data_IF_549902167773
#
_entry.id   IF_549902167773
#
_cell.length_a   1.000
_cell.length_b   1.000
_cell.length_c   1.000
_cell.angle_alpha   90.00
_cell.angle_beta   90.00
_cell.angle_gamma   90.00
#
_symmetry.space_group_name_H-M   'P 1'
#
loop_
_entity.id
_entity.type
_entity.pdbx_description
1 polymer ?
#
# COMPACT_ATOMS: atom_id res chain seq x y z
N UNK A 1 -22.85 -5.53 -28.63
CA UNK A 1 -23.60 -6.80 -28.92
C UNK A 1 -23.34 -7.22 -26.95
N UNK A 2 -24.68 -7.83 -26.71
CA UNK A 2 -25.35 -8.23 -25.15
C UNK A 2 -25.40 -9.17 -25.02
N UNK A 3 -25.58 -10.00 -23.95
CA UNK A 3 -25.54 -11.34 -23.86
C UNK A 3 -25.85 -11.78 -22.00
N UNK A 4 -26.98 -12.53 -21.75
CA UNK A 4 -27.12 -13.27 -20.62
C UNK A 4 -27.05 -14.20 -20.17
N UNK A 5 -26.43 -14.82 -18.92
CA UNK A 5 -25.91 -16.81 -19.27
C UNK A 5 -27.31 -17.29 -18.28
N UNK A 6 -27.91 -16.97 -18.20
CA UNK A 6 -29.14 -17.62 -18.11
C UNK A 6 -30.19 -17.30 -19.01
N UNK A 7 -31.43 -17.67 -19.50
CA UNK A 7 -32.13 -17.37 -20.06
C UNK A 7 -33.19 -17.04 -19.81
N UNK A 8 -33.59 -16.52 -18.47
CA UNK A 8 -34.50 -16.41 -17.99
C UNK A 8 -34.65 -14.76 -17.26
N UNK A 9 -33.80 -13.74 -17.90
CA UNK A 9 -33.83 -12.39 -17.44
C UNK A 9 -33.26 -11.76 -18.76
N UNK A 10 -34.08 -10.27 -18.96
CA UNK A 10 -33.20 -9.24 -19.49
C UNK A 10 -32.21 -8.53 -19.10
N UNK A 11 -31.06 -8.41 -20.15
CA UNK A 11 -30.22 -7.03 -20.26
C UNK A 11 -30.49 -6.36 -20.67
N UNK A 12 -29.94 -5.37 -20.08
CA UNK A 12 -30.60 -3.90 -20.46
C UNK A 12 -28.79 -3.39 -20.50
N UNK A 13 -28.87 -2.16 -21.76
CA UNK A 13 -27.87 -1.50 -21.64
C UNK A 13 -28.12 -0.04 -21.41
N UNK A 14 -27.87 1.11 -21.69
CA UNK A 14 -28.26 2.51 -21.60
C UNK A 14 -27.51 3.62 -21.65
N UNK A 15 -26.99 5.11 -22.21
CA UNK A 15 -25.93 5.66 -22.11
C UNK A 15 -26.23 6.27 -20.79
N UNK A 16 -25.59 6.98 -20.40
CA UNK A 16 -25.43 7.89 -19.23
C UNK A 16 -24.69 8.74 -19.50
N UNK A 17 -24.66 10.03 -18.96
CA UNK A 17 -24.13 11.10 -18.65
C UNK A 17 -22.78 10.63 -17.38
N UNK A 18 -21.69 11.65 -17.24
CA UNK A 18 -20.75 11.61 -15.97
C UNK A 18 -21.31 11.76 -14.84
N UNK A 19 -22.30 12.56 -14.90
CA UNK A 19 -23.41 13.13 -13.74
C UNK A 19 -24.11 11.83 -13.12
N UNK A 20 -23.96 10.52 -14.10
CA UNK A 20 -24.87 9.93 -13.35
C UNK A 20 -26.35 9.74 -14.01
N UNK A 21 -26.74 11.20 -14.78
CA UNK A 21 -27.97 10.96 -15.35
C UNK A 21 -28.31 10.13 -16.51
N UNK A 22 -29.24 8.84 -16.66
CA UNK A 22 -29.71 8.41 -17.96
C UNK A 22 -30.18 9.44 -19.13
N UNK A 23 -29.68 9.34 -19.85
CA UNK A 23 -30.10 9.77 -21.59
C UNK A 23 -31.15 9.31 -22.13
N UNK A 24 -32.24 10.41 -21.98
CA UNK A 24 -33.65 9.06 -22.22
C UNK A 24 -33.76 8.78 -23.65
N UNK A 25 -34.57 7.78 -23.39
CA UNK A 25 -34.70 7.02 -25.43
C UNK A 25 -33.49 6.21 -25.26
N UNK A 26 -32.53 6.18 -24.40
CA UNK A 26 -31.27 5.62 -24.65
C UNK A 26 -31.14 3.96 -24.03
N UNK A 27 -32.17 3.50 -23.15
CA UNK A 27 -32.18 2.31 -22.72
C UNK A 27 -32.71 1.15 -24.15
N UNK A 28 -31.72 0.17 -24.10
CA UNK A 28 -31.82 -1.12 -24.78
C UNK A 28 -31.98 -2.45 -24.18
N UNK A 29 -32.98 -3.60 -24.53
CA UNK A 29 -32.85 -4.76 -23.87
C UNK A 29 -32.79 -5.91 -24.92
N UNK A 30 -32.09 -7.06 -24.17
CA UNK A 30 -31.62 -8.66 -24.86
C UNK A 30 -32.56 -9.33 -23.91
N UNK A 31 -33.17 -10.06 -24.70
CA UNK A 31 -33.84 -11.33 -23.59
C UNK A 31 -32.70 -12.39 -24.69
N UNK A 32 -31.99 -12.46 -24.45
CA UNK A 32 -31.13 -13.97 -25.31
C UNK A 32 -30.26 -14.07 -23.99
N UNK A 33 -29.85 -15.86 -24.30
CA UNK A 33 -28.43 -16.67 -24.17
C UNK A 33 -27.18 -16.23 -24.67
N UNK A 34 -27.62 -15.51 -25.90
CA UNK A 34 -26.66 -15.52 -27.12
C UNK A 34 -26.66 -14.39 -27.34
N UNK A 35 -25.25 -14.15 -27.96
CA UNK A 35 -25.09 -12.39 -28.36
C UNK A 35 -26.27 -11.85 -29.16
N UNK A 36 -26.72 -10.78 -28.71
CA UNK A 36 -27.70 -9.73 -29.53
C UNK A 36 -26.70 -8.71 -29.95
N UNK A 37 -27.44 -8.18 -31.08
CA UNK A 37 -27.19 -6.59 -31.67
C UNK A 37 -28.60 -6.07 -31.13
N UNK A 38 -28.04 -4.88 -30.20
CA UNK A 38 -29.85 -3.77 -29.96
C UNK A 38 -29.74 -3.02 -30.33
N UNK A 39 -30.30 -1.74 -31.54
CA UNK A 39 -30.41 -0.44 -31.21
C UNK A 39 -31.62 0.45 -30.78
N UNK A 40 -31.12 1.50 -29.68
CA UNK A 40 -31.76 2.08 -29.61
C UNK A 40 -33.08 3.52 -30.72
N UNK A 41 -34.10 4.20 -30.61
CA UNK A 41 -34.31 4.85 -31.02
C UNK A 41 -33.09 6.18 -31.16
N UNK A 42 -33.60 7.12 -32.19
CA UNK A 42 -33.20 8.42 -31.75
C UNK A 42 -32.80 8.78 -30.54
N UNK A 43 -31.71 9.31 -30.20
CA UNK A 43 -31.44 10.05 -28.54
C UNK A 43 -31.37 11.52 -29.29
N UNK A 44 -31.23 12.33 -28.19
CA UNK A 44 -30.78 13.76 -28.24
C UNK A 44 -29.55 13.65 -27.31
N UNK A 45 -28.41 14.42 -27.73
CA UNK A 45 -27.40 14.34 -26.71
C UNK A 45 -27.38 16.17 -26.46
N UNK A 46 -26.74 16.41 -25.00
CA UNK A 46 -26.30 17.99 -24.78
C UNK A 46 -24.87 17.76 -25.29
N UNK A 47 -24.68 19.25 -25.80
CA UNK A 47 -23.10 19.76 -25.90
C UNK A 47 -22.40 19.92 -24.72
N UNK A 48 -21.28 19.75 -24.79
CA UNK A 48 -20.23 19.84 -23.63
C UNK A 48 -20.03 18.55 -22.99
N UNK A 49 -20.73 17.08 -23.26
CA UNK A 49 -21.24 16.46 -22.02
C UNK A 49 -20.65 15.09 -22.48
N UNK A 50 -20.17 14.69 -21.53
CA UNK A 50 -19.23 13.15 -21.57
C UNK A 50 -20.51 12.14 -21.14
N UNK A 51 -20.12 11.30 -22.18
CA UNK A 51 -21.40 9.50 -21.95
C UNK A 51 -20.62 8.40 -21.93
N UNK A 52 -21.07 7.72 -21.20
CA UNK A 52 -20.65 6.37 -20.91
C UNK A 52 -21.59 5.55 -20.86
N UNK A 53 -21.90 4.13 -21.36
CA UNK A 53 -22.57 3.11 -21.34
C UNK A 53 -22.82 2.40 -19.73
N UNK A 54 -23.50 1.84 -19.21
CA UNK A 54 -24.11 1.15 -18.59
C UNK A 54 -24.98 -0.17 -18.54
N UNK A 55 -24.53 -0.80 -18.16
CA UNK A 55 -24.76 -2.72 -18.06
C UNK A 55 -25.31 -2.85 -16.91
N UNK A 56 -27.01 -3.69 -16.88
CA UNK A 56 -28.06 -4.07 -15.85
C UNK A 56 -28.86 -5.56 -16.42
N UNK A 57 -28.89 -6.24 -15.51
CA UNK A 57 -29.94 -6.89 -15.61
C UNK A 57 -31.19 -7.24 -14.51
N UNK A 58 -32.37 -7.86 -15.26
CA UNK A 58 -33.39 -7.72 -14.85
C UNK A 58 -33.44 -8.81 -13.24
N UNK A 59 -32.82 -9.29 -13.06
CA UNK A 59 -32.91 -10.75 -12.61
C UNK A 59 -31.10 -10.49 -12.11
N UNK A 60 -31.03 -11.93 -11.86
CA UNK A 60 -30.06 -12.67 -10.25
C UNK A 60 -28.80 -13.13 -11.93
N UNK A 61 -28.42 -12.52 -12.29
CA UNK A 61 -26.84 -12.95 -13.46
C UNK A 61 -26.47 -11.69 -13.60
N UNK A 62 -25.26 -12.43 -14.71
CA UNK A 62 -24.27 -11.35 -15.38
C UNK A 62 -24.73 -11.24 -16.50
N UNK A 63 -24.45 -9.78 -16.80
CA UNK A 63 -24.21 -9.32 -18.36
C UNK A 63 -23.30 -8.81 -18.63
N UNK A 64 -22.97 -8.96 -19.62
CA UNK A 64 -21.65 -8.81 -21.01
C UNK A 64 -21.72 -7.81 -21.70
N UNK A 65 -21.02 -6.89 -22.49
CA UNK A 65 -21.29 -6.14 -23.46
C UNK A 65 -19.76 -6.16 -24.38
N UNK A 66 -19.58 -7.17 -25.32
CA UNK A 66 -18.81 -7.13 -26.42
C UNK A 66 -18.10 -5.63 -27.01
N UNK A 67 -19.39 -4.58 -27.09
CA UNK A 67 -18.84 -3.62 -28.20
C UNK A 67 -20.59 -2.83 -27.89
N UNK A 68 -20.33 -1.30 -27.66
CA UNK A 68 -21.12 -0.34 -27.85
C UNK A 68 -20.83 0.45 -28.74
N UNK A 69 -21.52 1.30 -29.67
CA UNK A 69 -21.02 2.38 -30.53
C UNK A 69 -22.56 3.37 -30.31
N UNK A 70 -22.06 4.22 -30.67
CA UNK A 70 -22.63 5.79 -30.75
C UNK A 70 -22.84 5.49 -32.85
N UNK A 71 -23.74 5.83 -33.19
CA UNK A 71 -23.89 5.76 -34.40
C UNK A 71 -24.54 7.44 -34.97
N UNK A 72 -23.57 8.50 -35.31
CA UNK A 72 -23.85 9.17 -35.28
C UNK A 72 -24.26 9.48 -37.02
N UNK A 73 -25.38 10.28 -37.88
CA UNK A 73 -25.91 9.80 -39.25
C UNK A 73 -26.04 11.70 -39.37
N UNK A 74 -25.15 12.27 -40.56
CA UNK A 74 -24.77 13.63 -40.91
C UNK A 74 -25.62 13.75 -42.03
N UNK A 75 -26.54 14.05 -42.36
CA UNK A 75 -26.87 14.40 -43.78
C UNK A 75 -27.17 15.64 -44.03
N UNK A 76 -26.89 16.79 -45.52
CA UNK A 76 -27.07 17.75 -45.87
C UNK A 76 -27.55 17.90 -47.43
N UNK A 77 -28.34 18.53 -47.46
CA UNK A 77 -28.45 18.34 -49.38
C UNK A 77 -27.44 19.45 -49.65
N UNK A 78 -26.42 19.83 -49.61
CA UNK A 78 -25.38 20.44 -50.17
C UNK A 78 -23.89 20.15 -49.75
N UNK A 79 -24.06 20.54 -48.39
CA UNK A 79 -22.41 19.95 -48.58
C UNK A 79 -22.47 19.86 -46.07
N UNK A 80 -21.28 18.73 -45.87
CA UNK A 80 -21.21 18.28 -44.52
C UNK A 80 -20.11 19.70 -44.08
N UNK A 81 -20.25 20.98 -43.51
CA UNK A 81 -19.69 21.38 -43.23
C UNK A 81 -18.60 21.16 -41.84
N UNK A 82 -18.97 20.34 -41.74
CA UNK A 82 -18.38 20.00 -40.09
C UNK A 82 -18.44 18.70 -39.47
N UNK A 83 -17.77 18.37 -38.86
CA UNK A 83 -17.42 17.10 -38.74
C UNK A 83 -16.05 16.57 -37.36
N UNK A 84 -16.34 16.32 -36.49
CA UNK A 84 -15.01 15.37 -35.59
C UNK A 84 -15.32 13.96 -35.82
N UNK A 85 -14.07 13.43 -35.54
CA UNK A 85 -13.66 12.12 -35.57
C UNK A 85 -12.62 11.96 -34.60
N UNK A 86 -12.48 10.71 -33.97
CA UNK A 86 -11.37 10.45 -32.83
C UNK A 86 -11.25 9.57 -33.29
N UNK A 87 -9.70 8.89 -33.01
CA UNK A 87 -8.97 8.17 -34.01
C UNK A 87 -7.94 7.63 -32.42
N UNK A 88 -8.15 6.69 -31.78
CA UNK A 88 -7.85 5.52 -30.65
C UNK A 88 -6.51 5.12 -30.98
N UNK A 89 -5.43 6.51 -30.88
CA UNK A 89 -4.08 6.27 -30.81
C UNK A 89 -3.51 5.61 -29.63
N UNK A 90 -3.82 5.14 -29.11
CA UNK A 90 -3.00 4.46 -27.72
C UNK A 90 -3.83 2.79 -26.99
N UNK A 91 -2.65 2.61 -26.30
CA UNK A 91 -3.13 1.51 -25.53
C UNK A 91 -2.79 1.43 -24.10
N UNK A 92 -3.29 0.02 -23.53
CA UNK A 92 -3.40 0.22 -22.00
C UNK A 92 -1.64 -0.04 -21.49
N UNK A 93 -0.86 1.07 -21.41
CA UNK A 93 0.15 0.44 -20.71
C UNK A 93 0.94 1.52 -19.83
N UNK A 94 2.09 1.00 -19.10
CA UNK A 94 2.45 2.24 -17.77
C UNK A 94 3.81 1.71 -18.10
N UNK A 95 4.43 2.67 -17.81
CA UNK A 95 6.25 3.24 -17.30
C UNK A 95 6.42 3.67 -16.34
N UNK A 96 7.80 3.17 -15.64
CA UNK A 96 8.40 3.84 -14.80
C UNK A 96 9.40 5.14 -15.04
N UNK A 97 9.69 5.04 -16.61
CA UNK A 97 10.37 5.95 -17.12
C UNK A 97 9.97 7.59 -16.36
N UNK A 98 11.17 8.53 -16.23
CA UNK A 98 10.84 10.25 -16.74
C UNK A 98 11.12 10.32 -17.55
N UNK A 99 11.34 9.78 -18.56
CA UNK A 99 11.51 10.36 -20.31
C UNK A 99 10.20 9.44 -20.96
N UNK A 100 10.32 10.19 -21.90
CA UNK A 100 9.02 9.76 -23.39
C UNK A 100 9.36 8.23 -23.41
N UNK A 101 8.69 7.75 -23.35
CA UNK A 101 8.64 6.35 -23.82
C UNK A 101 7.89 5.90 -24.84
N UNK A 102 8.31 5.07 -25.89
CA UNK A 102 7.14 5.02 -26.79
C UNK A 102 6.00 3.43 -26.29
N UNK A 103 5.13 3.25 -26.83
CA UNK A 103 4.25 2.51 -26.29
C UNK A 103 4.47 0.76 -27.34
N UNK A 104 4.62 0.01 -26.59
CA UNK A 104 4.93 -1.39 -27.31
C UNK A 104 4.31 -1.74 -28.24
N UNK A 105 2.77 -1.89 -28.04
CA UNK A 105 1.61 -1.87 -29.00
C UNK A 105 1.08 -0.36 -29.74
N UNK A 106 1.94 -0.05 -29.81
CA UNK A 106 1.29 1.43 -31.00
C UNK A 106 0.66 1.34 -31.78
N UNK A 107 -0.65 1.98 -32.09
CA UNK A 107 -1.22 2.72 -33.03
C UNK A 107 -0.59 3.63 -33.90
N UNK A 108 -0.31 3.25 -35.40
CA UNK A 108 0.68 4.42 -36.26
C UNK A 108 -0.58 4.75 -36.56
N UNK A 109 -0.48 5.91 -37.14
CA UNK A 109 -1.75 7.09 -37.99
C UNK A 109 -0.50 7.71 -39.54
N UNK A 110 -1.70 7.77 -40.43
CA UNK A 110 -0.43 8.44 -41.27
C UNK A 110 -1.56 9.79 -41.83
N UNK A 111 -1.14 10.69 -40.86
CA UNK A 111 -1.89 12.03 -41.60
C UNK A 111 -1.62 12.33 -43.05
N UNK A 112 -2.40 12.55 -43.88
CA UNK A 112 -2.29 13.53 -45.30
C UNK A 112 -3.22 14.45 -45.39
N UNK A 113 -2.93 15.58 -45.38
CA UNK A 113 -3.61 16.58 -44.77
C UNK A 113 -4.43 17.12 -46.49
N UNK A 114 -3.84 16.69 -47.50
CA UNK A 114 -4.26 16.57 -48.59
C UNK A 114 -5.85 16.29 -49.08
N UNK A 115 -6.16 15.45 -48.03
CA UNK A 115 -7.08 14.59 -48.15
C UNK A 115 -8.51 15.59 -47.31
N UNK A 116 -8.30 16.54 -47.36
CA UNK A 116 -8.88 17.04 -46.24
C UNK A 116 -8.96 18.37 -46.96
N UNK A 117 -10.16 19.04 -46.37
CA UNK A 117 -10.80 20.35 -47.56
C UNK A 117 -12.06 20.63 -46.30
N UNK A 118 -11.79 22.13 -45.48
CA UNK A 118 -10.66 22.72 -45.09
C UNK A 118 -9.42 21.69 -44.12
N UNK A 119 -8.75 21.79 -44.38
CA UNK A 119 -7.21 21.33 -43.20
C UNK A 119 -8.02 21.22 -41.85
N UNK A 120 -7.92 20.04 -41.11
CA UNK A 120 -9.08 19.86 -39.54
C UNK A 120 -8.17 20.10 -38.98
N UNK A 121 -8.36 20.76 -38.17
CA UNK A 121 -7.75 21.08 -36.47
C UNK A 121 -7.61 19.88 -35.67
N UNK A 122 -6.22 19.46 -35.27
CA UNK A 122 -6.33 18.44 -34.72
C UNK A 122 -5.91 18.47 -33.01
N UNK A 123 -6.47 17.71 -31.93
CA UNK A 123 -6.10 17.89 -30.61
C UNK A 123 -5.69 16.40 -29.96
N UNK A 124 -5.25 16.17 -29.03
CA UNK A 124 -4.96 15.16 -28.19
C UNK A 124 -5.17 14.91 -26.89
N UNK A 125 -5.83 13.74 -26.51
CA UNK A 125 -6.44 13.55 -25.23
C UNK A 125 -6.15 11.98 -24.54
N UNK A 126 -6.14 12.09 -23.43
CA UNK A 126 -5.52 10.77 -22.46
C UNK A 126 -5.68 10.44 -21.76
N UNK A 127 -6.33 9.66 -21.00
CA UNK A 127 -6.76 8.70 -19.97
C UNK A 127 -5.07 8.63 -19.11
N UNK A 128 -4.61 9.04 -17.70
CA UNK A 128 -3.32 8.28 -17.21
C UNK A 128 -4.00 8.06 -15.75
N UNK A 129 -3.32 6.89 -15.67
CA UNK A 129 -3.24 6.54 -13.71
C UNK A 129 -1.98 6.48 -13.31
N UNK A 130 -2.09 7.91 -12.64
CA UNK A 130 -0.52 7.58 -11.62
C UNK A 130 0.03 6.33 -10.64
N UNK A 131 1.42 6.20 -10.44
CA UNK A 131 1.50 5.03 -9.83
C UNK A 131 1.25 5.24 -8.26
N UNK A 132 1.09 4.46 -7.07
CA UNK A 132 0.69 5.00 -5.39
C UNK A 132 1.27 3.60 -4.90
N UNK A 133 2.62 3.82 -4.97
CA UNK A 133 3.34 2.64 -3.89
C UNK A 133 3.36 2.49 -2.84
N UNK A 134 3.07 1.67 -2.16
CA UNK A 134 2.75 0.97 -0.80
C UNK A 134 3.51 0.13 -0.21
N UNK A 135 4.70 0.37 0.89
CA UNK A 135 5.44 -1.04 1.43
C UNK A 135 5.09 -1.31 3.21
N UNK A 136 5.54 -2.06 3.50
CA UNK A 136 5.53 -1.74 5.27
C UNK A 136 6.94 -2.43 5.02
N UNK A 137 7.65 -2.06 6.06
CA UNK A 137 8.64 -2.58 6.91
C UNK A 137 8.48 -2.47 8.53
N UNK A 138 9.02 -3.74 9.07
CA UNK A 138 9.13 -4.38 10.41
C UNK A 138 10.50 -4.10 10.97
N UNK A 139 10.71 -3.50 12.05
CA UNK A 139 11.70 -2.65 12.35
C UNK A 139 11.64 -3.53 13.85
N UNK A 140 12.88 -4.69 14.08
CA UNK A 140 12.56 -4.74 15.27
C UNK A 140 13.37 -4.44 16.75
N UNK A 141 12.79 -4.07 17.63
CA UNK A 141 13.77 -3.76 18.74
C UNK A 141 13.87 -4.87 19.99
N UNK A 142 12.99 -5.79 20.13
CA UNK A 142 13.32 -6.69 20.83
C UNK A 142 13.05 -8.10 20.28
N UNK A 143 13.56 -8.69 20.92
CA UNK A 143 13.00 -10.38 19.80
C UNK A 143 13.56 -11.66 21.12
N UNK A 144 13.92 -10.88 22.56
CA UNK A 144 14.14 -11.88 23.72
C UNK A 144 12.68 -11.47 24.85
N UNK A 145 13.21 -12.63 24.71
CA UNK A 145 11.60 -13.14 26.42
C UNK A 145 12.26 -11.97 27.62
N UNK A 146 11.49 -11.30 28.39
CA UNK A 146 11.62 -10.74 29.11
C UNK A 146 10.14 -10.59 29.98
N UNK A 147 10.57 -10.29 31.48
CA UNK A 147 9.67 -10.80 32.19
C UNK A 147 9.94 -9.40 33.56
N UNK A 148 8.50 -9.65 34.19
CA UNK A 148 8.74 -8.59 34.97
C UNK A 148 6.96 -8.63 36.03
N UNK A 149 6.86 -8.65 37.10
CA UNK A 149 5.88 -8.50 37.96
C UNK A 149 5.40 -7.04 38.12
N UNK A 150 6.06 -6.27 37.49
CA UNK A 150 6.01 -4.71 37.89
C UNK A 150 4.40 -3.93 37.45
N UNK A 151 3.71 -3.43 38.45
CA UNK A 151 2.69 -2.47 37.51
C UNK A 151 2.82 -1.18 37.41
N UNK A 152 4.82 -0.80 37.35
CA UNK A 152 4.96 0.59 36.88
C UNK A 152 6.19 0.07 35.23
N UNK A 153 6.52 0.33 34.26
CA UNK A 153 6.69 0.45 33.53
C UNK A 153 8.36 -0.50 33.51
N UNK A 154 8.44 -1.28 33.19
CA UNK A 154 9.88 -1.67 33.33
C UNK A 154 10.53 -2.36 31.77
N UNK A 155 11.79 -3.02 31.97
CA UNK A 155 13.05 -2.04 32.42
C UNK A 155 13.04 -1.00 32.59
N UNK A 156 13.79 -0.39 33.63
CA UNK A 156 14.22 1.65 33.39
C UNK A 156 15.26 1.74 33.02
N UNK A 157 16.46 0.22 32.17
CA UNK A 157 17.05 0.96 31.51
C UNK A 157 16.69 0.51 29.62
N UNK A 158 17.50 0.30 29.04
CA UNK A 158 17.66 0.34 27.60
C UNK A 158 18.04 -1.54 27.26
N UNK A 159 17.59 -2.27 28.28
CA UNK A 159 18.00 -3.62 27.94
C UNK A 159 17.20 -4.61 27.03
N UNK A 160 16.22 -4.06 26.80
CA UNK A 160 15.17 -4.96 25.49
C UNK A 160 15.51 -4.08 24.20
N UNK A 161 16.47 -3.86 24.15
CA UNK A 161 17.38 -2.85 22.83
C UNK A 161 16.79 -1.98 22.29
N UNK A 162 17.69 -0.97 20.87
CA UNK A 162 17.52 -0.19 20.53
C UNK A 162 16.97 0.21 19.69
N UNK A 163 16.08 0.99 19.04
CA UNK A 163 16.21 1.28 17.59
C UNK A 163 16.79 2.67 17.50
N UNK A 164 17.47 3.27 16.41
CA UNK A 164 17.13 4.68 16.32
C UNK A 164 16.63 4.94 15.04
N UNK A 165 15.53 6.24 15.20
CA UNK A 165 14.46 6.19 14.40
C UNK A 165 15.61 7.71 13.49
N UNK A 166 15.25 7.40 12.21
CA UNK A 166 15.51 8.15 10.98
C UNK A 166 14.29 8.66 10.05
N UNK A 167 13.36 9.75 10.01
CA UNK A 167 12.20 9.93 9.48
C UNK A 167 12.90 9.99 7.80
N UNK A 168 13.97 10.42 7.72
CA UNK A 168 14.35 10.85 6.28
C UNK A 168 14.79 9.49 5.52
N UNK A 169 14.54 8.49 6.29
CA UNK A 169 14.71 7.32 5.72
C UNK A 169 13.74 6.63 5.33
N UNK A 170 12.51 6.71 5.34
CA UNK A 170 11.19 6.75 4.99
C UNK A 170 10.37 7.85 4.56
N UNK A 171 10.20 7.51 3.03
CA UNK A 171 8.98 8.13 2.70
C UNK A 171 8.18 7.88 2.77
N UNK A 172 7.08 9.18 3.17
CA UNK A 172 5.40 9.06 3.14
C UNK A 172 5.56 8.11 4.79
N UNK A 173 5.99 7.72 5.57
CA UNK A 173 5.78 6.78 6.55
C UNK A 173 4.62 7.28 7.82
N UNK A 174 3.69 6.26 7.95
CA UNK A 174 3.16 6.31 9.00
C UNK A 174 3.22 4.46 10.30
N UNK A 175 4.15 5.12 11.41
CA UNK A 175 4.57 4.33 12.31
C UNK A 175 3.37 4.04 13.20
N UNK A 176 3.56 2.59 13.28
CA UNK A 176 2.67 1.63 14.44
C UNK A 176 3.66 1.27 15.41
N UNK A 177 3.49 0.68 16.46
CA UNK A 177 4.23 -0.49 17.56
C UNK A 177 3.48 -1.62 17.71
N UNK A 178 4.19 -2.52 17.45
CA UNK A 178 3.90 -3.79 18.30
C UNK A 178 4.44 -4.47 19.32
N UNK A 179 4.00 -5.13 19.92
CA UNK A 179 4.54 -6.02 21.25
C UNK A 179 3.85 -7.32 21.10
N UNK A 180 4.62 -8.32 21.12
CA UNK A 180 3.96 -9.95 21.23
C UNK A 180 4.26 -10.21 22.80
N UNK A 181 2.92 -9.99 23.92
CA UNK A 181 2.91 -10.24 25.13
C UNK A 181 2.14 -11.17 25.79
N UNK A 182 2.34 -11.97 26.92
CA UNK A 182 1.18 -12.69 27.92
C UNK A 182 1.04 -11.82 28.94
N UNK A 183 0.16 -12.21 29.96
CA UNK A 183 0.60 -12.62 31.17
C UNK A 183 0.27 -14.28 31.54
N UNK A 184 1.08 -14.28 32.73
CA UNK A 184 0.59 -15.85 33.36
C UNK A 184 -0.67 -15.99 33.75
N UNK A 185 -1.22 -15.23 34.58
CA UNK A 185 -2.84 -15.42 34.41
C UNK A 185 -3.49 -15.01 33.32
N UNK A 186 -4.49 -15.15 34.06
CA UNK A 186 -5.58 -15.48 32.91
C UNK A 186 -6.82 -14.33 33.19
N UNK A 187 -6.58 -13.59 34.19
CA UNK A 187 -7.55 -12.65 34.71
C UNK A 187 -6.71 -11.05 34.71
N UNK A 188 -5.66 -10.58 34.27
CA UNK A 188 -5.52 -9.58 34.12
C UNK A 188 -4.75 -9.11 32.83
N UNK A 189 -4.65 -7.69 32.70
CA UNK A 189 -3.86 -7.23 31.65
C UNK A 189 -2.40 -7.54 31.60
N UNK A 190 -1.59 -7.50 30.32
CA UNK A 190 -0.38 -7.04 29.82
C UNK A 190 -0.09 -5.95 29.48
N UNK A 191 0.73 -5.10 29.34
CA UNK A 191 0.58 -3.85 28.75
C UNK A 191 2.54 -3.77 28.05
N UNK A 192 2.72 -2.67 27.02
CA UNK A 192 3.89 -2.72 26.37
C UNK A 192 3.71 -1.34 25.66
N UNK A 193 4.90 -0.46 26.03
CA UNK A 193 4.54 0.80 25.45
C UNK A 193 6.12 1.03 24.92
N UNK A 194 5.83 1.87 24.27
CA UNK A 194 7.95 2.55 23.49
C UNK A 194 8.04 4.06 24.13
N UNK A 195 8.91 3.54 24.98
CA UNK A 195 10.04 4.49 25.45
C UNK A 195 11.49 5.42 24.49
N UNK A 196 11.24 6.68 24.71
CA UNK A 196 12.68 6.62 24.25
C UNK A 196 13.98 6.33 25.37
N UNK A 197 15.07 6.83 25.14
CA UNK A 197 16.08 6.35 25.65
C UNK A 197 16.23 7.30 27.11
N UNK A 198 15.75 8.43 27.28
CA UNK A 198 15.82 8.77 28.61
C UNK A 198 15.02 8.84 29.01
N UNK A 199 14.01 7.98 28.65
CA UNK A 199 12.62 7.70 29.88
C UNK A 199 11.30 8.01 29.57
N UNK A 200 10.88 8.81 28.49
CA UNK A 200 9.83 9.55 28.14
C UNK A 200 9.11 8.37 26.99
N UNK A 201 7.57 8.35 27.81
CA UNK A 201 6.83 7.20 27.14
C UNK A 201 6.20 8.10 25.64
N UNK A 202 6.29 7.50 24.75
CA UNK A 202 5.49 7.91 23.39
C UNK A 202 4.16 7.49 23.39
N UNK A 203 3.39 8.91 23.38
CA UNK A 203 1.88 9.12 22.94
C UNK A 203 1.72 7.81 21.92
N UNK A 204 0.39 7.46 22.22
CA UNK A 204 -0.20 6.63 21.94
C UNK A 204 0.40 5.41 21.46
N UNK A 205 1.65 4.85 21.90
CA UNK A 205 1.76 3.80 21.71
C UNK A 205 1.94 2.28 22.84
N UNK A 206 1.04 2.88 23.83
CA UNK A 206 0.33 1.58 24.84
C UNK A 206 -0.11 0.48 24.67
N UNK A 207 -0.05 -0.75 24.14
CA UNK A 207 -0.74 -2.03 23.63
C UNK A 207 -0.88 -2.88 25.00
N UNK A 208 -2.04 -3.21 24.74
CA UNK A 208 -2.41 -4.74 26.24
C UNK A 208 -3.40 -5.71 25.47
N UNK A 209 -2.99 -7.00 26.08
CA UNK A 209 -3.45 -8.46 25.96
C UNK A 209 -3.73 -8.77 27.35
N UNK A 210 -5.03 -9.27 27.12
CA UNK A 210 -5.48 -9.99 28.29
C UNK A 210 -5.27 -11.36 28.34
N UNK A 211 -4.89 -11.62 29.67
CA UNK A 211 -4.79 -13.19 29.90
C UNK A 211 -3.60 -13.99 29.41
N UNK A 212 -3.75 -14.92 29.32
CA UNK A 212 -2.23 -15.93 29.48
C UNK A 212 -1.70 -16.83 28.46
N UNK A 213 -2.07 -16.36 27.33
CA UNK A 213 -2.11 -17.10 25.89
C UNK A 213 -1.06 -15.48 25.34
N UNK A 214 0.20 -15.63 24.65
CA UNK A 214 0.83 -15.16 23.97
C UNK A 214 -0.31 -13.93 23.23
N UNK A 215 -0.27 -12.93 23.08
CA UNK A 215 -0.98 -12.12 21.70
C UNK A 215 -0.23 -11.04 21.52
N UNK A 216 -0.49 -10.61 20.10
CA UNK A 216 0.37 -9.58 19.19
C UNK A 216 -0.99 -8.37 19.64
N UNK A 217 -0.50 -7.34 19.84
CA UNK A 217 -0.79 -6.54 19.57
C UNK A 217 -0.37 -5.17 19.20
N UNK A 218 -1.18 -4.10 18.23
CA UNK A 218 -0.41 -3.30 17.56
C UNK A 218 -1.25 -2.14 18.15
N UNK A 219 -0.66 -0.53 18.18
CA UNK A 219 -1.21 0.86 18.20
C UNK A 219 -1.84 1.14 17.83
N UNK A 220 -2.28 2.50 17.98
CA UNK A 220 -2.57 3.34 17.24
C UNK A 220 -1.08 3.82 16.42
N UNK A 221 -1.33 4.79 14.98
CA UNK A 221 -0.31 5.34 14.52
C UNK A 221 0.87 6.25 15.94
N UNK A 222 1.85 6.02 15.81
CA UNK A 222 2.95 6.82 16.81
C UNK A 222 3.53 7.99 15.96
N UNK A 223 3.87 8.94 16.82
CA UNK A 223 4.98 10.20 16.29
C UNK A 223 5.75 9.99 16.94
N UNK A 224 6.80 9.56 16.19
CA UNK A 224 8.44 9.61 16.20
C UNK A 224 9.19 11.12 16.13
N UNK A 225 9.95 11.03 17.16
CA UNK A 225 11.22 12.24 16.80
C UNK A 225 12.19 11.88 15.97
N UNK A 226 12.56 12.52 15.00
CA UNK A 226 13.69 12.13 14.36
C UNK A 226 14.80 12.53 14.65
N UNK A 227 15.75 11.42 14.60
CA UNK A 227 17.19 11.29 14.98
C UNK A 227 16.82 10.89 16.77
N UNK A 228 16.22 10.07 17.23
CA UNK A 228 15.72 9.69 18.95
C UNK A 228 16.05 8.13 18.53
N UNK A 229 16.42 7.13 19.45
CA UNK A 229 16.57 6.12 20.18
C UNK A 229 15.32 5.90 20.74
N UNK A 230 14.64 4.70 20.83
CA UNK A 230 13.19 4.36 20.92
C UNK A 230 13.87 2.81 21.74
N UNK A 231 12.74 2.34 22.93
CA UNK A 231 13.07 0.90 23.50
C UNK A 231 11.92 0.88 23.80
N UNK A 232 11.41 -0.62 23.93
CA UNK A 232 10.31 -1.19 24.59
C UNK A 232 9.93 -1.64 26.39
N UNK A 233 8.90 -0.90 26.86
CA UNK A 233 9.11 -1.39 28.56
C UNK A 233 7.90 -1.96 28.55
N UNK A 234 7.32 -2.89 29.73
CA UNK A 234 6.24 -3.36 30.27
C UNK A 234 6.16 -3.54 31.53
N UNK A 235 4.63 -3.87 32.15
CA UNK A 235 4.31 -3.38 33.48
C UNK A 235 3.17 -4.81 33.09
N UNK A 236 2.57 -5.02 34.48
CA UNK A 236 1.09 -5.89 34.69
C UNK A 236 0.07 -5.07 34.75
N UNK A 237 -1.57 -5.60 34.90
CA UNK A 237 -2.33 -4.34 35.27
C UNK A 237 -2.34 -4.78 37.08
N UNK A 238 -1.94 -5.40 37.68
CA UNK A 238 -1.52 -6.09 39.11
C UNK A 238 -0.32 -6.66 39.61
N UNK A 239 -0.16 -6.19 40.88
CA UNK A 239 1.07 -6.57 40.91
C UNK A 239 1.33 -8.89 41.82
N UNK A 240 -0.32 -9.31 41.01
CA UNK A 240 0.05 -10.31 41.30
C UNK A 240 0.23 -11.47 39.98
N UNK A 241 0.31 -10.49 38.78
CA UNK A 241 0.07 -11.03 37.50
C UNK A 241 2.22 -11.25 37.05
N UNK A 242 2.18 -11.58 36.73
CA UNK A 242 3.78 -11.70 35.71
C UNK A 242 3.71 -11.69 34.55
N UNK A 243 4.20 -10.37 33.53
CA UNK A 243 4.22 -9.74 31.96
C UNK A 243 5.22 -11.11 31.44
N UNK A 244 5.14 -11.37 30.44
CA UNK A 244 6.63 -11.72 29.55
C UNK A 244 6.17 -10.92 28.27
N UNK A 245 7.22 -10.40 27.78
CA UNK A 245 7.39 -10.40 26.69
C UNK A 245 8.15 -10.84 25.47
N UNK A 246 7.74 -11.17 24.35
CA UNK A 246 8.52 -12.49 23.50
C UNK A 246 8.96 -11.32 22.44
N UNK A 247 8.81 -10.60 21.68
CA UNK A 247 9.24 -9.52 21.08
C UNK A 247 8.32 -8.01 21.07
N UNK A 248 8.92 -6.97 20.24
CA UNK A 248 8.88 -5.91 20.04
C UNK A 248 8.78 -5.07 18.33
N UNK A 249 8.39 -4.66 18.33
CA UNK A 249 8.76 -3.60 16.98
C UNK A 249 7.86 -2.84 16.31
N UNK A 250 8.73 -1.94 15.93
CA UNK A 250 7.95 -0.82 14.68
C UNK A 250 7.50 -1.61 13.79
N UNK A 251 5.90 -1.26 13.15
CA UNK A 251 5.40 -1.23 11.84
C UNK A 251 5.72 0.09 10.70
N UNK A 252 6.58 -0.13 9.68
CA UNK A 252 6.47 1.32 9.45
C UNK A 252 5.67 1.07 7.88
N UNK A 253 4.39 2.08 7.43
CA UNK A 253 3.79 2.00 6.10
C UNK A 253 4.64 3.15 5.12
N UNK A 254 5.20 2.94 4.52
CA UNK A 254 5.59 3.97 3.54
C UNK A 254 4.30 3.89 2.22
N UNK A 255 4.18 5.08 1.91
CA UNK A 255 3.18 5.40 0.50
C UNK A 255 3.37 6.41 0.50
N UNK A 256 3.38 6.68 -1.10
CA UNK A 256 3.61 8.12 -2.30
C UNK A 256 2.53 8.31 -3.18
N UNK A 257 2.02 9.12 -4.04
CA UNK A 257 1.93 9.44 -4.85
C UNK A 257 2.66 9.38 -6.01
N UNK A 258 3.68 9.20 -5.92
CA UNK A 258 4.77 8.97 -7.15
C UNK A 258 5.76 7.67 -7.03
N UNK A 259 6.65 7.88 -5.86
CA UNK A 259 7.39 6.86 -5.49
C UNK A 259 8.27 6.93 -4.32
N UNK A 260 8.39 5.53 -3.74
CA UNK A 260 9.42 5.42 -2.64
C UNK A 260 10.57 5.65 -2.81
N UNK A 261 11.24 7.11 -2.58
CA UNK A 261 12.66 7.18 -2.93
C UNK A 261 13.79 6.68 -1.79
N UNK A 262 13.35 6.39 -0.60
CA UNK A 262 14.11 6.38 0.68
C UNK A 262 13.07 5.14 1.65
N UNK A 263 14.16 3.93 1.75
CA UNK A 263 13.58 3.46 2.69
C UNK A 263 15.05 2.23 3.11
N UNK A 264 14.75 2.23 4.61
CA UNK A 264 16.25 1.49 5.31
C UNK A 264 15.30 -0.09 5.68
N UNK A 265 16.35 -0.85 5.58
CA UNK A 265 15.83 -2.08 5.91
C UNK A 265 16.78 -2.43 7.16
N UNK A 266 16.46 -3.42 8.26
CA UNK A 266 16.68 -3.02 9.38
C UNK A 266 16.56 -5.18 8.80
N UNK A 267 18.08 -5.70 9.21
CA UNK A 267 18.15 -7.39 9.60
C UNK A 267 19.18 -7.31 10.56
N UNK A 268 18.25 -8.45 11.42
CA UNK A 268 19.04 -8.56 12.51
C UNK A 268 19.51 -9.72 12.74
N UNK A 269 21.04 -9.71 12.83
CA UNK A 269 22.32 -10.34 12.92
C UNK A 269 22.57 -11.25 14.52
N UNK A 270 22.23 -10.67 15.33
CA UNK A 270 22.53 -11.14 16.79
C UNK A 270 21.57 -11.80 17.56
N UNK A 271 21.98 -11.78 18.88
CA UNK A 271 20.88 -12.38 19.71
C UNK A 271 21.27 -12.12 21.58
N UNK A 272 20.82 -12.22 22.16
CA UNK A 272 21.04 -11.59 23.21
C UNK A 272 21.91 -13.14 24.03
N UNK A 273 22.63 -12.90 24.13
CA UNK A 273 24.13 -13.96 24.88
C UNK A 273 25.31 -12.75 25.23
N UNK A 274 25.69 -13.52 26.36
CA UNK A 274 26.92 -13.07 27.46
C UNK A 274 27.96 -14.11 27.32
N UNK A 275 29.14 -12.81 27.34
CA UNK A 275 30.70 -13.64 26.99
C UNK A 275 31.83 -13.02 27.93
N UNK A 276 32.62 -13.67 28.76
CA UNK A 276 33.64 -13.43 29.62
C UNK A 276 35.07 -13.64 28.67
N UNK A 277 34.78 -14.03 27.27
CA UNK A 277 36.03 -14.62 26.50
C UNK A 277 36.65 -13.20 25.96
N UNK A 278 37.91 -12.79 25.89
CA UNK A 278 39.02 -11.81 25.76
C UNK A 278 39.04 -11.69 24.14
N UNK A 279 39.16 -13.06 23.75
CA UNK A 279 39.32 -12.63 21.79
C UNK A 279 37.53 -13.31 21.32
N UNK A 280 37.67 -12.43 20.60
CA UNK A 280 36.14 -12.55 19.77
C UNK A 280 35.44 -13.68 19.74
N UNK A 281 34.61 -14.13 20.17
CA UNK A 281 33.62 -15.59 20.20
C UNK A 281 32.52 -15.60 19.02
N UNK A 282 32.10 -16.42 18.32
CA UNK A 282 30.91 -17.17 17.68
C UNK A 282 29.85 -16.70 18.26
N UNK A 283 28.92 -16.08 18.13
CA UNK A 283 27.28 -16.44 18.54
C UNK A 283 27.13 -17.60 18.31
N UNK A 284 26.43 -18.52 19.17
CA UNK A 284 26.09 -20.12 19.61
C UNK A 284 24.66 -20.05 18.32
N UNK A 285 23.71 -18.97 19.16
CA UNK A 285 22.65 -19.16 17.70
C UNK A 285 22.52 -17.92 16.88
N UNK A 286 23.67 -17.73 16.16
CA UNK A 286 23.69 -16.75 15.21
C UNK A 286 22.67 -16.57 13.92
N UNK A 287 22.14 -15.40 13.59
CA UNK A 287 21.30 -15.54 12.66
C UNK A 287 22.72 -15.31 11.13
N UNK A 288 21.76 -15.44 9.94
CA UNK A 288 22.85 -15.23 8.80
C UNK A 288 22.33 -14.51 8.03
N UNK A 289 23.03 -13.57 7.34
CA UNK A 289 22.37 -12.63 6.45
C UNK A 289 22.88 -13.13 5.20
N UNK A 290 22.36 -13.15 3.70
CA UNK A 290 23.02 -13.21 2.53
C UNK A 290 22.45 -11.98 1.89
N UNK A 291 24.33 -11.38 1.69
CA UNK A 291 24.12 -10.01 0.80
C UNK A 291 24.31 -10.29 -0.38
N UNK A 292 23.11 -10.01 -1.46
CA UNK A 292 23.44 -9.81 -3.20
C UNK A 292 23.71 -8.48 -3.32
N UNK A 293 24.72 -7.81 -4.06
CA UNK A 293 23.82 -6.12 -4.67
C UNK A 293 23.54 -6.22 -5.32
N UNK A 294 23.77 -7.12 -6.31
CA UNK A 294 22.45 -7.02 -7.51
C UNK A 294 21.05 -7.12 -7.22
N UNK A 295 20.25 -7.40 -5.84
CA UNK A 295 19.06 -7.38 -5.75
C UNK A 295 19.26 -6.02 -5.08
N UNK A 296 19.69 -5.23 -5.06
CA UNK A 296 19.35 -3.64 -4.69
C UNK A 296 19.91 -2.62 -5.84
N UNK A 297 19.02 -1.82 -5.75
CA UNK A 297 19.09 -0.37 -7.20
C UNK A 297 18.25 0.60 -6.32
N UNK A 298 19.36 2.03 -6.43
CA UNK A 298 20.67 1.72 -6.38
C UNK A 298 21.58 0.77 -5.02
N UNK A 299 22.75 0.43 -5.05
CA UNK A 299 23.63 -0.42 -4.06
C UNK A 299 23.36 0.84 -2.53
N UNK A 300 22.73 -0.30 -1.86
CA UNK A 300 22.34 0.25 -0.48
C UNK A 300 23.89 0.81 -0.12
N UNK A 301 23.40 2.17 1.00
CA UNK A 301 25.04 2.05 2.41
C UNK A 301 24.48 0.83 3.44
N UNK A 302 25.27 0.41 3.94
CA UNK A 302 25.46 -0.48 4.90
C UNK A 302 26.08 -0.14 6.05
N UNK A 303 25.33 -0.34 7.40
CA UNK A 303 25.75 -0.25 8.27
C UNK A 303 25.81 -1.23 9.17
N UNK A 304 26.45 -1.30 10.19
CA UNK A 304 26.69 -1.62 11.15
C UNK A 304 26.08 -1.73 12.88
N UNK A 305 25.32 -1.98 13.48
CA UNK A 305 24.89 -1.47 14.87
C UNK A 305 24.68 -2.60 15.80
N UNK A 306 25.11 -2.10 17.08
CA UNK A 306 25.20 -3.29 18.34
C UNK A 306 25.10 -2.58 19.77
N UNK A 307 24.01 -3.14 20.73
CA UNK A 307 23.95 -2.69 22.22
C UNK A 307 24.85 -3.54 22.85
N UNK A 308 25.61 -3.28 23.56
CA UNK A 308 26.54 -3.73 24.38
C UNK A 308 26.27 -3.22 25.51
N UNK A 309 26.92 -4.36 26.78
CA UNK A 309 27.30 -3.82 27.81
C UNK A 309 27.99 -4.82 28.87
N UNK A 310 28.67 -4.20 29.93
CA UNK A 310 29.56 -4.94 30.71
C UNK A 310 28.68 -4.82 32.29
N UNK A 311 29.50 -5.95 32.80
CA UNK A 311 29.21 -6.04 34.35
C UNK A 311 29.97 -5.23 35.54
N UNK A 312 31.07 -4.88 34.61
CA UNK A 312 31.83 -4.59 35.58
C UNK A 312 32.73 -3.04 35.08
N UNK A 313 32.40 -1.88 35.84
CA UNK A 313 32.93 -0.19 36.11
C UNK A 313 34.07 -0.34 35.33
N UNK A 314 34.36 0.55 34.28
CA UNK A 314 35.56 1.03 33.26
C UNK A 314 35.89 -0.02 32.59
N UNK A 315 35.23 -1.45 32.17
CA UNK A 315 35.73 -2.17 30.84
C UNK A 315 35.25 -1.34 29.58
N UNK A 316 35.78 -1.57 28.52
CA UNK A 316 34.80 -1.29 27.42
C UNK A 316 34.85 -2.78 26.47
N UNK A 317 32.89 -2.56 25.96
CA UNK A 317 32.75 -3.58 25.30
C UNK A 317 32.81 -3.39 23.87
N UNK A 318 33.42 -4.29 22.80
CA UNK A 318 33.59 -4.43 21.53
C UNK A 318 32.68 -5.24 20.84
N UNK A 319 32.34 -5.17 19.32
CA UNK A 319 31.53 -6.32 18.58
C UNK A 319 32.07 -6.10 17.21
#
# INVERSE_FOLDING_TARGET
MIRNWRGDSYSYASLYDTAGNAVTGSEVSLYASSWGRVRSDIITLTDDTDYTVRIKSSGIGTVYIRSAKLIVIQSDTSLIANTESQIEIGSVEGTSDTSYASLINKKIVSYDSTNYSPTPTAYFEATIKPAKPKLEQQVNISDQLYTTLSTSYTPTDNSLGIVKWESSKFTGATVYFEAVIRNFRNDTYSYASLYDTAGNMVADSEVSVYGSAFGRAVSSAVTLTNDTEYTVRIKTGNAAGTVYLNSARLIVLQSDNTKISDTSTYVELGNNETSTSAPYTQLIDKKIFYYQSSNYTPSPTVYFEATLAHDTAGQTAYA
#
